data_IF_732500163913
#
_entry.id   IF_732500163913
#
_cell.length_a   1.000
_cell.length_b   1.000
_cell.length_c   1.000
_cell.angle_alpha   90.00
_cell.angle_beta   90.00
_cell.angle_gamma   90.00
#
_symmetry.space_group_name_H-M   'P 1'
#
loop_
_entity.id
_entity.type
_entity.pdbx_description
1 polymer ?
#
# COMPACT_ATOMS: atom_id res chain seq x y z
N UNK A 1 9.62 0.62 -10.00
CA UNK A 1 10.47 0.58 -11.18
C UNK A 1 10.39 -0.17 -12.18
N UNK A 2 9.97 0.25 -13.60
CA UNK A 2 9.53 -0.58 -14.59
C UNK A 2 10.81 -0.71 -16.00
N UNK A 3 10.84 -1.99 -16.29
CA UNK A 3 11.81 -2.59 -17.72
C UNK A 3 11.03 -2.46 -18.60
N UNK A 4 12.15 -2.48 -19.88
CA UNK A 4 11.10 -2.56 -21.38
C UNK A 4 11.93 -3.69 -21.86
N UNK A 5 11.71 -4.39 -22.18
CA UNK A 5 12.34 -5.98 -23.39
C UNK A 5 11.71 -5.71 -24.42
N UNK A 6 12.64 -5.77 -25.33
CA UNK A 6 11.92 -6.70 -27.16
C UNK A 6 11.59 -7.95 -27.07
N UNK A 7 12.14 -8.96 -25.84
CA UNK A 7 11.92 -10.28 -25.99
C UNK A 7 10.42 -10.67 -25.55
N UNK A 8 9.75 -11.32 -26.87
CA UNK A 8 8.46 -11.96 -26.51
C UNK A 8 8.78 -12.96 -25.76
N UNK A 9 9.41 -13.77 -25.89
CA UNK A 9 9.79 -15.00 -25.04
C UNK A 9 9.29 -15.30 -23.37
N UNK A 10 9.93 -13.85 -22.59
CA UNK A 10 10.13 -13.58 -21.32
C UNK A 10 8.49 -13.40 -20.74
N UNK A 11 7.51 -13.07 -21.60
CA UNK A 11 6.07 -12.65 -20.86
C UNK A 11 4.93 -14.35 -21.50
N UNK A 12 5.79 -15.20 -22.09
CA UNK A 12 5.04 -16.39 -22.56
C UNK A 12 4.21 -17.28 -21.52
N UNK A 13 4.99 -17.27 -20.49
CA UNK A 13 4.51 -17.86 -19.22
C UNK A 13 3.77 -17.27 -18.26
N UNK A 14 2.26 -17.23 -17.91
CA UNK A 14 1.50 -16.68 -17.25
C UNK A 14 2.22 -16.72 -15.29
N UNK A 15 3.04 -16.10 -15.03
CA UNK A 15 3.71 -16.33 -13.80
C UNK A 15 2.36 -15.24 -13.27
N UNK A 16 1.65 -15.74 -11.58
CA UNK A 16 1.16 -14.65 -10.92
C UNK A 16 2.14 -13.53 -10.37
N UNK A 17 1.74 -12.17 -10.47
CA UNK A 17 2.63 -11.52 -9.39
C UNK A 17 2.54 -11.99 -8.14
N UNK A 18 4.48 -12.28 -8.01
CA UNK A 18 5.36 -12.43 -6.77
C UNK A 18 5.56 -11.15 -6.06
N UNK A 19 4.91 -11.46 -4.34
CA UNK A 19 4.96 -10.86 -3.81
C UNK A 19 6.21 -11.22 -2.97
N UNK A 20 7.50 -10.02 -2.50
CA UNK A 20 8.21 -10.10 -1.42
C UNK A 20 8.40 -9.52 -0.04
N UNK A 21 8.04 -9.78 0.95
CA UNK A 21 8.36 -8.69 1.86
C UNK A 21 9.50 -8.66 2.43
N UNK A 22 10.67 -7.50 2.27
CA UNK A 22 11.68 -7.50 3.12
C UNK A 22 12.01 -6.84 4.24
N UNK A 23 12.76 -6.54 5.18
CA UNK A 23 12.95 -5.85 5.94
C UNK A 23 13.92 -4.40 5.14
N UNK A 24 13.37 -3.10 5.70
CA UNK A 24 14.39 -2.22 5.70
C UNK A 24 16.02 -2.50 6.28
N UNK A 25 17.15 -2.14 5.57
CA UNK A 25 18.29 -2.26 6.31
C UNK A 25 18.53 -1.65 7.46
N UNK A 26 17.31 -1.53 8.35
CA UNK A 26 17.37 -0.85 10.05
C UNK A 26 18.00 -1.99 10.70
N UNK A 27 18.86 -2.22 11.55
CA UNK A 27 19.89 -3.30 12.27
C UNK A 27 18.34 -3.75 13.25
N UNK A 28 17.94 -5.15 13.33
CA UNK A 28 17.08 -5.28 14.58
C UNK A 28 15.58 -5.24 13.94
N UNK A 29 15.40 -5.18 12.81
CA UNK A 29 14.11 -5.10 12.58
C UNK A 29 13.61 -6.76 12.26
N UNK A 30 12.73 -7.05 13.40
CA UNK A 30 11.94 -8.34 13.54
C UNK A 30 11.09 -8.90 12.38
N UNK A 31 10.18 -7.86 11.93
CA UNK A 31 9.17 -7.72 10.94
C UNK A 31 9.59 -6.99 9.83
N UNK A 32 9.05 -7.61 8.98
CA UNK A 32 9.50 -7.05 7.23
C UNK A 32 8.50 -5.90 7.32
N UNK A 33 9.06 -3.96 6.51
CA UNK A 33 8.27 -3.04 6.78
C UNK A 33 8.03 -2.56 4.86
N UNK A 34 8.29 -3.30 4.41
CA UNK A 34 8.15 -3.33 2.95
C UNK A 34 8.00 -4.41 2.04
N UNK A 35 7.45 -4.03 0.81
CA UNK A 35 6.89 -5.00 0.13
C UNK A 35 7.73 -4.64 -1.07
N UNK A 36 7.92 -5.67 -2.03
CA UNK A 36 8.01 -5.61 -3.38
C UNK A 36 6.87 -6.54 -4.17
N UNK A 37 6.94 -6.04 -5.01
CA UNK A 37 5.53 -6.72 -5.82
C UNK A 37 5.95 -6.81 -7.63
N UNK A 38 6.41 -7.77 -7.90
CA UNK A 38 6.64 -8.20 -9.17
C UNK A 38 5.88 -8.24 -10.34
N UNK A 39 5.50 -7.20 -11.37
CA UNK A 39 4.48 -7.95 -12.33
C UNK A 39 5.29 -8.26 -13.60
N UNK A 40 5.11 -9.30 -14.32
CA UNK A 40 5.48 -9.25 -15.80
C UNK A 40 4.47 -8.71 -16.47
N UNK A 41 4.51 -7.45 -16.31
CA UNK A 41 3.67 -6.31 -17.48
C UNK A 41 4.52 -4.64 -17.16
N UNK A 42 4.00 -4.24 -17.91
CA UNK A 42 4.02 -2.68 -17.56
C UNK A 42 2.67 -1.74 -16.99
N UNK A 43 2.93 -1.81 -15.66
CA UNK A 43 1.82 -1.56 -15.51
C UNK A 43 2.07 0.36 -14.67
N UNK A 44 1.95 1.43 -15.47
CA UNK A 44 2.07 2.90 -15.29
C UNK A 44 1.06 3.49 -14.34
N UNK A 45 1.54 4.56 -13.43
CA UNK A 45 0.28 5.19 -13.46
C UNK A 45 -0.82 4.54 -13.41
N UNK A 46 -1.16 3.39 -12.31
CA UNK A 46 -2.69 2.37 -12.42
C UNK A 46 -2.69 1.94 -13.86
N UNK A 47 -1.95 2.01 -15.15
CA UNK A 47 -2.31 1.67 -16.08
C UNK A 47 -3.16 3.05 -16.82
N UNK A 48 -2.80 4.38 -16.05
CA UNK A 48 -3.63 5.12 -16.77
C UNK A 48 -2.46 5.80 -18.35
N UNK A 49 -1.26 5.20 -17.78
CA UNK A 49 -0.50 5.61 -19.09
C UNK A 49 0.22 4.12 -20.35
N UNK A 50 -0.34 3.91 -20.70
CA UNK A 50 -0.15 3.15 -21.98
C UNK A 50 1.19 3.49 -22.30
N UNK A 51 1.87 1.97 -22.34
CA UNK A 51 3.16 2.11 -23.01
C UNK A 51 3.14 0.72 -24.07
N UNK A 52 3.45 0.76 -25.02
CA UNK A 52 3.94 -0.06 -26.16
C UNK A 52 5.29 -0.97 -25.97
N UNK A 53 4.57 -2.82 -26.06
CA UNK A 53 6.16 -3.19 -25.94
C UNK A 53 6.03 -4.15 -24.92
N UNK A 54 7.01 -4.87 -24.07
CA UNK A 54 7.36 -6.00 -23.63
C UNK A 54 8.16 -5.09 -22.04
N UNK A 55 7.74 -5.44 -21.00
CA UNK A 55 8.58 -5.46 -20.07
C UNK A 55 7.60 -5.83 -18.43
N UNK A 56 8.10 -5.33 -17.36
CA UNK A 56 7.79 -6.10 -15.96
C UNK A 56 7.96 -4.25 -15.40
N UNK A 57 7.12 -4.77 -14.57
CA UNK A 57 7.44 -3.57 -13.31
C UNK A 57 7.82 -4.30 -12.17
N UNK A 58 8.09 -3.64 -10.69
CA UNK A 58 8.45 -3.50 -9.56
C UNK A 58 7.57 -2.56 -9.11
N UNK A 59 6.76 -2.90 -7.71
CA UNK A 59 5.93 -2.23 -7.21
C UNK A 59 6.57 -2.03 -5.65
N UNK A 60 6.73 -0.70 -4.66
CA UNK A 60 7.67 -0.66 -3.61
C UNK A 60 6.50 -0.39 -2.85
N UNK A 61 6.21 -1.21 -1.69
CA UNK A 61 5.11 -0.42 -0.84
C UNK A 61 5.43 -0.37 0.54
N UNK A 62 5.33 0.36 1.08
CA UNK A 62 5.58 1.05 2.99
C UNK A 62 4.24 0.32 3.24
N UNK A 63 5.36 -0.92 4.43
CA UNK A 63 3.81 -1.77 5.46
C UNK A 63 2.65 -1.12 6.57
N UNK A 64 4.01 -0.50 7.10
CA UNK A 64 3.83 0.71 8.31
C UNK A 64 4.20 2.23 8.16
N UNK A 65 3.19 2.89 6.95
CA UNK A 65 3.64 4.29 7.34
C UNK A 65 2.90 5.14 8.36
N UNK A 66 3.67 6.14 8.81
CA UNK A 66 3.85 6.85 10.00
C UNK A 66 2.65 8.17 9.19
N UNK A 67 2.59 8.24 8.31
CA UNK A 67 1.51 9.26 7.48
C UNK A 67 0.21 8.87 7.77
N UNK A 68 -0.66 9.87 8.35
CA UNK A 68 -1.97 9.92 8.20
C UNK A 68 -3.07 10.96 7.41
N UNK A 69 -3.77 10.44 6.98
CA UNK A 69 -4.75 11.12 5.75
C UNK A 69 -6.54 11.53 6.88
N UNK A 70 -7.15 11.91 6.31
CA UNK A 70 -8.76 12.42 6.88
C UNK A 70 -9.44 12.14 6.07
N UNK A 71 -11.02 11.75 6.22
CA UNK A 71 -12.43 11.60 5.79
C UNK A 71 -12.89 12.81 5.99
N UNK A 72 -13.65 13.49 5.45
CA UNK A 72 -14.40 14.86 6.34
C UNK A 72 -15.55 15.29 5.19
N UNK A 73 -16.59 15.76 6.12
CA UNK A 73 -18.07 16.01 5.75
C UNK A 73 -17.56 17.43 4.79
N UNK A 74 -18.31 17.31 3.57
CA UNK A 74 -18.01 18.80 2.49
C UNK A 74 -19.13 20.02 3.16
N UNK A 75 -20.07 19.25 3.21
CA UNK A 75 -21.82 19.71 3.73
C UNK A 75 -22.48 18.64 4.48
N UNK A 76 -23.59 19.34 4.88
CA UNK A 76 -24.97 17.99 5.45
C UNK A 76 -25.68 17.68 4.07
N UNK A 77 -25.46 17.58 2.70
CA UNK A 77 -25.93 16.76 2.28
C UNK A 77 -25.56 15.36 1.83
N UNK A 78 -26.04 14.67 2.08
CA UNK A 78 -25.62 13.13 1.43
C UNK A 78 -25.07 12.40 0.45
N UNK A 79 -26.04 13.77 -0.37
CA UNK A 79 -25.49 13.65 -2.06
C UNK A 79 -23.97 13.83 -2.38
N UNK A 80 -23.69 14.59 -1.49
CA UNK A 80 -22.14 15.04 -1.84
C UNK A 80 -20.99 14.42 -1.54
N UNK A 81 -19.97 14.13 -2.05
CA UNK A 81 -18.64 13.78 -1.99
C UNK A 81 -18.15 13.91 -0.75
N UNK A 82 -17.67 13.09 0.00
CA UNK A 82 -16.68 13.79 0.81
C UNK A 82 -15.35 13.92 0.59
N UNK A 83 -14.36 15.02 1.13
CA UNK A 83 -13.55 15.37 0.93
C UNK A 83 -12.31 14.51 1.58
N UNK A 84 -11.63 13.67 0.79
CA UNK A 84 -10.56 12.89 0.67
C UNK A 84 -8.81 13.03 0.96
N UNK A 85 -8.41 12.94 2.19
CA UNK A 85 -6.80 13.87 1.61
C UNK A 85 -6.37 12.39 2.34
N UNK A 86 -5.32 11.80 1.05
CA UNK A 86 -4.69 10.03 1.62
C UNK A 86 -3.50 10.58 2.85
N UNK A 87 -3.37 12.06 2.76
CA UNK A 87 -2.19 12.44 3.57
C UNK A 87 -0.43 11.77 3.54
N UNK A 88 -0.08 11.31 2.28
CA UNK A 88 0.82 10.67 1.65
C UNK A 88 2.12 11.55 1.49
N UNK A 89 3.02 10.86 2.13
CA UNK A 89 4.46 11.61 2.29
C UNK A 89 4.35 12.62 3.54
N UNK A 90 3.50 12.51 4.29
CA UNK A 90 3.40 13.86 5.45
C UNK A 90 4.56 13.73 6.17
N UNK A 91 5.06 12.65 6.49
CA UNK A 91 6.05 12.18 8.17
C UNK A 91 7.00 12.20 7.07
N UNK A 92 8.48 12.55 6.81
CA UNK A 92 9.65 12.94 6.55
C UNK A 92 10.15 11.06 5.97
N UNK A 93 9.95 10.50 7.77
CA UNK A 93 10.31 9.27 7.67
C UNK A 93 9.67 8.27 6.92
N UNK A 94 8.48 8.54 6.53
CA UNK A 94 7.87 7.52 5.40
C UNK A 94 8.76 7.69 3.96
N UNK A 95 8.66 8.80 3.54
CA UNK A 95 9.69 8.99 2.49
C UNK A 95 10.94 8.94 2.51
N UNK A 96 11.84 8.89 3.27
CA UNK A 96 13.06 8.37 3.45
C UNK A 96 13.12 6.69 3.50
N UNK A 97 12.23 6.02 4.16
CA UNK A 97 12.57 4.78 4.21
C UNK A 97 12.01 4.24 2.95
N UNK A 98 10.86 4.83 2.01
CA UNK A 98 10.57 4.74 0.49
C UNK A 98 11.40 4.56 -0.11
N UNK A 99 12.58 5.60 -0.05
CA UNK A 99 13.88 5.99 -0.73
C UNK A 99 14.87 5.07 -0.75
N UNK A 100 14.99 4.66 0.46
CA UNK A 100 15.97 3.62 1.12
C UNK A 100 15.36 2.35 0.17
N UNK A 101 14.19 2.00 0.32
CA UNK A 101 13.83 0.49 -0.22
C UNK A 101 13.95 0.84 -1.82
N UNK A 102 13.61 1.90 -1.92
CA UNK A 102 13.82 2.17 -3.79
C UNK A 102 15.70 1.83 -3.89
N UNK A 103 15.88 2.20 -3.34
CA UNK A 103 18.03 1.94 -4.00
C UNK A 103 17.92 0.16 -3.38
N UNK A 104 17.47 -0.52 -2.62
CA UNK A 104 17.09 -1.66 -2.44
C UNK A 104 16.80 -2.07 -3.62
N UNK A 105 15.35 -2.25 -4.34
CA UNK A 105 15.20 -2.38 -5.02
C UNK A 105 15.66 -2.71 -6.52
N UNK A 106 16.48 -1.19 -6.46
CA UNK A 106 16.98 -1.32 -7.51
C UNK A 106 18.65 -1.97 -7.59
N UNK A 107 18.63 -1.81 -6.73
CA UNK A 107 19.74 -2.97 -6.70
C UNK A 107 19.78 -4.76 -6.95
N UNK A 108 18.30 -4.74 -6.85
CA UNK A 108 17.95 -6.17 -7.39
C UNK A 108 17.58 -6.31 -8.55
N UNK A 109 17.02 -5.38 -9.35
CA UNK A 109 16.41 -5.11 -10.37
C UNK A 109 17.80 -5.45 -11.41
N UNK A 110 18.65 -4.71 -11.22
CA UNK A 110 19.99 -4.84 -11.57
C UNK A 110 20.93 -5.82 -11.63
N UNK A 111 20.53 -6.82 -10.74
CA UNK A 111 21.50 -8.32 -10.78
C UNK A 111 21.22 -9.12 -11.81
N UNK A 112 22.63 -9.82 -12.29
CA UNK A 112 22.54 -10.66 -13.27
C UNK A 112 21.57 -11.41 -13.41
N UNK A 113 21.20 -11.76 -13.05
CA UNK A 113 19.78 -13.01 -13.23
C UNK A 113 18.53 -12.04 -13.75
N UNK A 114 19.18 -10.86 -13.77
CA UNK A 114 17.88 -9.95 -14.84
C UNK A 114 18.54 -9.56 -16.33
N UNK A 115 19.86 -10.19 -16.50
CA UNK A 115 20.43 -9.55 -17.61
C UNK A 115 19.46 -9.76 -18.80
N UNK A 116 19.09 -11.39 -18.67
CA UNK A 116 18.47 -12.03 -20.30
C UNK A 116 17.13 -10.93 -20.58
N UNK A 117 16.41 -10.66 -19.54
CA UNK A 117 15.09 -9.79 -19.70
C UNK A 117 15.10 -8.36 -18.75
N UNK A 118 16.46 -8.07 -18.87
CA UNK A 118 16.56 -6.71 -18.39
C UNK A 118 16.53 -5.48 -19.72
N UNK A 119 15.61 -4.94 -20.03
CA UNK A 119 15.46 -3.49 -21.19
C UNK A 119 16.37 -2.11 -20.73
N UNK A 120 15.74 -1.21 -20.74
CA UNK A 120 16.18 0.20 -20.85
C UNK A 120 14.49 -0.03 -19.34
N UNK A 121 15.04 1.31 -18.20
CA UNK A 121 14.50 2.15 -17.45
C UNK A 121 13.37 2.95 -18.12
N UNK A 122 11.74 2.78 -18.10
CA UNK A 122 11.35 3.41 -18.12
C UNK A 122 11.41 5.01 -17.97
N UNK A 123 11.81 5.59 -16.22
CA UNK A 123 11.93 6.37 -15.72
C UNK A 123 13.65 6.52 -15.28
N UNK A 124 14.49 7.26 -15.65
CA UNK A 124 15.60 7.45 -15.95
C UNK A 124 16.13 8.07 -13.90
N UNK A 125 16.26 7.30 -12.96
CA UNK A 125 16.04 7.42 -11.43
C UNK A 125 17.74 6.84 -11.05
N UNK A 126 18.66 7.67 -10.71
CA UNK A 126 19.92 7.25 -10.06
C UNK A 126 19.84 6.33 -8.95
N UNK A 127 20.18 5.04 -9.18
CA UNK A 127 20.50 4.12 -8.14
C UNK A 127 20.68 5.03 -6.39
N UNK A 128 22.15 5.71 -7.17
CA UNK A 128 22.75 6.26 -5.72
C UNK A 128 22.88 7.21 -5.26
N UNK A 129 21.70 8.23 -5.64
CA UNK A 129 21.17 9.49 -5.61
C UNK A 129 19.75 9.43 -4.71
N UNK A 130 20.38 9.04 -3.77
CA UNK A 130 19.23 9.41 -2.26
C UNK A 130 18.10 10.47 -2.96
N UNK A 131 18.49 11.82 -2.85
CA UNK A 131 17.73 12.83 -2.89
C UNK A 131 16.65 12.63 -4.73
N UNK A 132 17.71 12.45 -5.93
CA UNK A 132 16.75 11.89 -6.87
C UNK A 132 15.58 10.70 -6.83
N UNK A 133 16.05 9.74 -6.06
CA UNK A 133 14.88 8.64 -5.40
C UNK A 133 13.75 9.20 -4.73
N UNK A 134 14.13 10.24 -3.81
CA UNK A 134 13.03 11.15 -2.81
C UNK A 134 12.31 11.77 -3.96
N UNK A 135 12.62 12.33 -5.02
CA UNK A 135 11.88 12.81 -6.30
C UNK A 135 10.94 12.07 -7.00
N UNK A 136 12.04 11.90 -7.38
CA UNK A 136 10.91 10.28 -8.17
C UNK A 136 10.02 9.75 -7.34
N UNK A 137 9.88 9.37 -6.09
CA UNK A 137 9.22 9.38 -5.35
C UNK A 137 7.60 10.26 -4.87
N UNK A 138 8.40 11.43 -4.97
CA UNK A 138 7.15 12.44 -4.59
C UNK A 138 6.56 12.98 -5.90
N UNK A 139 6.91 12.71 -7.18
CA UNK A 139 6.33 12.82 -8.24
C UNK A 139 5.24 11.28 -8.59
N UNK A 140 5.67 10.57 -8.36
CA UNK A 140 5.14 8.86 -8.56
C UNK A 140 4.25 8.30 -7.77
N UNK A 141 4.36 7.98 -6.25
CA UNK A 141 3.81 7.93 -5.20
C UNK A 141 2.51 7.40 -5.61
N UNK A 142 1.57 6.65 -5.28
CA UNK A 142 0.13 6.42 -5.35
C UNK A 142 -0.30 5.75 -4.06
N UNK A 143 -1.61 5.13 -4.25
CA UNK A 143 -2.20 4.59 -3.53
C UNK A 143 -1.79 2.21 -3.57
N UNK A 144 -2.11 1.93 -2.74
CA UNK A 144 -1.76 0.20 -3.37
C UNK A 144 -3.13 -0.11 -2.96
N UNK A 145 -4.26 0.72 -2.95
CA UNK A 145 -5.45 0.51 -2.56
C UNK A 145 -6.36 -0.56 -1.63
N UNK A 146 -5.61 0.02 -0.46
CA UNK A 146 -5.19 -0.54 1.00
C UNK A 146 -5.49 0.32 2.37
N UNK A 147 -6.67 1.52 1.82
CA UNK A 147 -7.29 2.46 2.57
C UNK A 147 -7.77 1.76 4.14
N UNK A 148 -7.43 1.76 5.42
CA UNK A 148 -8.03 1.45 6.58
C UNK A 148 -8.07 2.98 7.63
N UNK A 149 -8.85 2.23 8.67
CA UNK A 149 -8.79 3.14 9.96
C UNK A 149 -9.61 4.80 10.29
N UNK A 150 -10.31 4.75 9.21
CA UNK A 150 -11.44 6.12 8.83
C UNK A 150 -12.31 5.61 10.40
N UNK A 151 -12.75 4.63 10.88
CA UNK A 151 -13.51 4.42 11.96
C UNK A 151 -12.73 3.51 13.10
N UNK A 152 -11.56 3.92 12.79
CA UNK A 152 -10.65 2.98 13.73
C UNK A 152 -11.20 2.31 15.30
N UNK A 153 -11.06 1.42 15.86
CA UNK A 153 -11.42 0.70 16.97
C UNK A 153 -10.55 0.94 18.08
N UNK A 154 -10.99 1.35 19.15
CA UNK A 154 -10.04 1.49 20.36
C UNK A 154 -11.51 1.75 21.58
N UNK A 155 -10.96 2.05 23.01
CA UNK A 155 -11.67 2.51 24.37
C UNK A 155 -12.34 3.84 23.84
N UNK A 156 -12.88 3.66 24.89
CA UNK A 156 -13.93 5.29 24.48
C UNK A 156 -12.65 6.28 25.50
N UNK A 157 -11.93 6.14 26.33
CA UNK A 157 -10.99 7.04 26.53
C UNK A 157 -10.29 7.65 25.24
N UNK A 158 -10.23 7.28 24.21
CA UNK A 158 -9.33 7.52 22.58
C UNK A 158 -10.32 8.39 22.07
N UNK A 159 -10.03 9.39 22.20
CA UNK A 159 -11.29 10.38 21.64
C UNK A 159 -10.90 10.65 19.77
N UNK A 160 -10.22 9.44 19.38
CA UNK A 160 -10.48 9.03 18.07
C UNK A 160 -11.10 8.21 17.31
N UNK A 161 -10.98 6.76 18.64
CA UNK A 161 -11.86 5.79 18.22
C UNK A 161 -12.96 6.16 17.82
N UNK A 162 -13.50 5.25 17.13
CA UNK A 162 -14.75 5.18 16.28
C UNK A 162 -15.78 4.51 17.05
N UNK A 163 -15.18 3.06 16.76
CA UNK A 163 -15.99 1.59 17.46
C UNK A 163 -15.28 1.14 19.00
N UNK A 164 -15.75 0.16 19.38
CA UNK A 164 -15.39 -0.77 20.62
C UNK A 164 -14.84 -1.80 19.89
N UNK A 165 -14.16 -2.40 20.59
CA UNK A 165 -13.92 -4.29 20.88
C UNK A 165 -14.93 -5.04 19.88
N UNK A 166 -16.01 -4.56 20.43
CA UNK A 166 -17.50 -5.88 19.89
C UNK A 166 -17.99 -4.75 18.26
N UNK A 167 -17.42 -3.89 18.04
CA UNK A 167 -17.59 -2.95 16.90
C UNK A 167 -18.69 -2.24 16.54
N UNK A 168 -19.20 -1.95 17.74
CA UNK A 168 -20.02 -0.70 18.07
C UNK A 168 -19.73 0.70 18.02
N UNK A 169 -20.49 1.23 17.69
CA UNK A 169 -20.39 2.87 17.58
C UNK A 169 -20.80 3.50 18.50
N UNK A 170 -19.71 3.84 19.01
CA UNK A 170 -19.18 5.26 20.65
C UNK A 170 -20.33 6.19 20.60
N UNK A 171 -21.66 6.10 21.61
CA UNK A 171 -22.10 6.93 21.66
C UNK A 171 -23.75 6.77 20.87
N UNK A 172 -23.50 5.57 20.14
CA UNK A 172 -25.07 5.36 19.42
C UNK A 172 -25.69 4.16 19.98
N UNK A 173 -26.63 3.78 19.66
CA UNK A 173 -27.45 2.25 20.02
C UNK A 173 -27.55 1.49 18.69
N UNK A 174 -27.57 0.32 18.50
CA UNK A 174 -27.83 -0.58 17.19
C UNK A 174 -27.05 0.22 16.10
N UNK A 175 -25.75 0.20 16.16
CA UNK A 175 -25.28 0.73 14.89
C UNK A 175 -23.63 0.01 15.19
N UNK A 176 -22.64 -0.73 13.88
CA UNK A 176 -22.22 -1.41 14.25
C UNK A 176 -20.88 -0.96 13.06
N UNK A 177 -19.99 -1.50 12.83
CA UNK A 177 -19.35 -0.99 11.41
C UNK A 177 -18.40 -2.21 11.24
N UNK A 178 -18.43 -3.26 10.53
CA UNK A 178 -17.54 -3.89 10.22
C UNK A 178 -16.62 -3.90 8.56
N UNK A 179 -15.75 -3.08 8.50
CA UNK A 179 -15.04 -3.00 7.55
C UNK A 179 -13.31 -3.07 7.54
N UNK A 180 -12.54 -2.74 7.10
CA UNK A 180 -11.41 -2.12 6.99
C UNK A 180 -10.81 -0.79 7.42
N UNK A 181 -11.95 -0.26 7.95
CA UNK A 181 -12.40 0.94 8.60
C UNK A 181 -11.78 1.18 9.59
N UNK A 182 -12.17 0.32 10.63
CA UNK A 182 -12.01 -0.43 11.66
C UNK A 182 -10.82 -0.57 12.30
N UNK A 183 -9.78 -1.02 11.59
CA UNK A 183 -8.34 -1.19 11.64
C UNK A 183 -7.61 -0.05 12.34
N UNK A 184 -6.90 0.33 13.81
CA UNK A 184 -6.56 1.43 13.83
C UNK A 184 -4.68 1.31 13.89
N UNK A 185 -4.49 0.60 12.59
CA UNK A 185 -3.22 0.60 12.15
C UNK A 185 -3.32 -0.79 10.66
N UNK A 186 -2.74 0.09 9.63
CA UNK A 186 -2.59 -1.09 8.90
C UNK A 186 -1.68 -2.56 9.16
N UNK A 187 -2.32 -3.12 9.10
CA UNK A 187 -2.27 -4.89 9.11
C UNK A 187 -0.42 -5.36 8.84
N UNK A 188 0.48 -4.39 7.99
CA UNK A 188 1.27 -4.70 7.87
C UNK A 188 1.75 -5.69 6.34
N UNK A 189 0.47 -5.39 5.31
CA UNK A 189 0.40 -5.99 4.61
C UNK A 189 -1.37 -5.88 3.32
N UNK A 190 -1.55 -7.13 2.16
CA UNK A 190 -2.56 -6.13 2.21
C UNK A 190 -3.66 -6.75 2.68
N UNK A 191 -4.73 -5.61 3.08
CA UNK A 191 -6.15 -5.91 3.65
C UNK A 191 -7.14 -6.39 3.58
N UNK A 192 -7.26 -7.10 1.85
CA UNK A 192 -8.58 -8.07 1.70
C UNK A 192 -9.16 -8.98 2.74
N UNK A 193 -7.77 -10.10 2.96
CA UNK A 193 -8.46 -11.12 4.32
C UNK A 193 -9.08 -10.89 5.01
N UNK A 194 -7.84 -9.98 6.37
CA UNK A 194 -8.50 -9.26 7.25
C UNK A 194 -9.78 -8.59 7.41
N UNK A 195 -10.27 -8.12 5.82
CA UNK A 195 -11.74 -7.26 6.22
C UNK A 195 -12.63 -8.31 5.89
N UNK A 196 -12.44 -9.40 5.39
CA UNK A 196 -13.37 -10.69 5.24
C UNK A 196 -13.38 -11.10 6.36
N UNK A 197 -12.51 -11.17 7.31
CA UNK A 197 -12.33 -11.90 9.00
C UNK A 197 -12.69 -10.87 9.83
N UNK A 198 -12.59 -9.74 9.54
CA UNK A 198 -13.68 -8.82 10.28
C UNK A 198 -15.35 -9.15 10.23
N UNK A 199 -15.59 -9.25 8.67
CA UNK A 199 -17.31 -9.15 8.42
C UNK A 199 -17.61 -10.32 8.76
N UNK A 200 -17.06 -11.49 8.93
CA UNK A 200 -16.95 -12.91 9.72
C UNK A 200 -17.21 -13.02 10.98
N UNK A 201 -16.18 -12.14 11.78
CA UNK A 201 -16.18 -12.11 12.85
C UNK A 201 -17.48 -11.70 13.60
N UNK A 202 -18.15 -10.58 12.90
CA UNK A 202 -19.18 -9.73 13.07
C UNK A 202 -20.34 -10.76 13.04
N UNK A 203 -20.70 -11.59 12.55
CA UNK A 203 -21.64 -12.36 11.93
C UNK A 203 -21.55 -12.64 13.01
N UNK A 204 -20.50 -14.03 13.54
CA UNK A 204 -20.89 -14.69 14.19
C UNK A 204 -21.08 -13.95 15.93
N UNK A 205 -20.87 -12.91 16.01
CA UNK A 205 -20.85 -12.00 17.04
C UNK A 205 -22.57 -11.99 17.41
N UNK A 206 -22.91 -11.48 16.35
CA UNK A 206 -24.66 -10.97 16.35
C UNK A 206 -25.41 -13.06 15.81
N UNK A 207 -24.82 -13.66 15.58
CA UNK A 207 -25.46 -14.77 15.95
C UNK A 207 -25.35 -15.68 17.46
N UNK A 208 -24.63 -14.90 17.78
CA UNK A 208 -24.37 -15.22 19.62
C UNK A 208 -25.38 -14.12 20.69
N UNK A 209 -25.59 -13.30 20.17
CA UNK A 209 -26.58 -12.34 20.74
C UNK A 209 -27.98 -12.43 20.38
N UNK A 210 -28.63 -13.21 19.92
CA UNK A 210 -29.62 -13.76 19.09
C UNK A 210 -29.95 -15.70 19.61
#
# INVERSE_FOLDING_TARGET
>A
MMSVTDDPAVLRTPTPSDVVVVPTEEPGLEIPDMQLIFIPAIVDDHARKFHLGHGYSCHLTLLRPRSRGSVTLVDSNPATAPAIDPGFLVEPEDLEDLARAGQMMRRILEDSAFDAIRGKLLYDVKADDLEDMKRDIRNRADTQYHPVGTCKMGPASDGMAVVDHALRVHGLRNLRVADGSIMPRLVGGNTNAPIIMIGEKLADMLRREH
#
